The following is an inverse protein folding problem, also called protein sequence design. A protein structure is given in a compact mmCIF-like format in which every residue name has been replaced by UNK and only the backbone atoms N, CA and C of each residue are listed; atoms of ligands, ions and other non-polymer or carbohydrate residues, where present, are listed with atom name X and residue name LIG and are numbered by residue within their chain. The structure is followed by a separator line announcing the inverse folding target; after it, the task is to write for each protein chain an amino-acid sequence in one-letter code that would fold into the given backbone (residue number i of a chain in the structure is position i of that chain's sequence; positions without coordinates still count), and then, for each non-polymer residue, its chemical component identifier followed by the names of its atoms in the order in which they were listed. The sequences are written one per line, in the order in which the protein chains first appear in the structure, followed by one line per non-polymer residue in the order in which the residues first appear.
data_IF_810651314759
#
_entry.id   IF_810651314759
#
_cell.length_a   1.000
_cell.length_b   1.000
_cell.length_c   1.000
_cell.angle_alpha   90.00
_cell.angle_beta   90.00
_cell.angle_gamma   90.00
#
_symmetry.space_group_name_H-M   'P 1'
#
loop_
_entity.id
_entity.type
_entity.pdbx_description
1 polymer ?
#
# COMPACT_ATOMS: atom_id res chain seq x y z
N UNK A 1 -22.25 -29.16 18.81
CA UNK A 1 -21.01 -28.52 18.02
C UNK A 1 -19.95 -29.75 17.79
N UNK A 2 -19.15 -30.60 17.43
CA UNK A 2 -18.51 -31.72 17.64
C UNK A 2 -16.74 -30.78 17.44
N UNK A 3 -16.10 -30.32 19.03
CA UNK A 3 -15.05 -30.47 18.59
C UNK A 3 -14.03 -30.58 17.41
N UNK A 4 -13.53 -29.74 17.06
CA UNK A 4 -12.77 -29.33 15.97
C UNK A 4 -11.32 -29.47 16.80
N UNK A 5 -10.82 -31.00 15.94
CA UNK A 5 -9.24 -31.20 16.29
C UNK A 5 -8.29 -30.48 16.25
N UNK A 6 -7.61 -30.17 17.39
CA UNK A 6 -6.11 -29.21 16.58
C UNK A 6 -5.43 -29.62 15.90
N UNK A 7 -5.19 -29.04 15.08
CA UNK A 7 -4.34 -28.84 13.72
C UNK A 7 -3.42 -29.29 14.22
N UNK A 8 -2.73 -30.41 13.40
CA UNK A 8 -1.32 -31.66 13.52
C UNK A 8 0.25 -30.70 14.08
N UNK A 9 0.35 -30.68 14.49
CA UNK A 9 1.73 -29.64 14.64
C UNK A 9 2.57 -30.07 13.31
N UNK A 10 3.13 -28.76 12.60
CA UNK A 10 4.20 -28.91 11.42
C UNK A 10 5.02 -29.85 11.70
N UNK A 11 5.29 -30.92 10.94
CA UNK A 11 6.14 -32.18 11.43
C UNK A 11 7.64 -31.54 10.62
N UNK A 12 8.80 -32.02 10.66
CA UNK A 12 9.88 -31.95 10.22
C UNK A 12 10.09 -32.23 8.73
N UNK A 13 8.88 -33.10 8.16
CA UNK A 13 8.90 -33.20 6.50
C UNK A 13 7.79 -32.00 6.00
N UNK A 14 7.33 -31.65 6.97
CA UNK A 14 6.43 -30.59 6.47
C UNK A 14 6.99 -29.67 6.23
N UNK A 15 8.33 -28.87 6.87
CA UNK A 15 9.25 -28.34 6.67
C UNK A 15 10.14 -28.48 5.79
N UNK A 16 10.65 -29.73 5.61
CA UNK A 16 11.59 -30.27 4.80
C UNK A 16 10.73 -29.91 2.77
N UNK A 17 9.58 -30.96 2.96
CA UNK A 17 8.43 -30.27 1.74
C UNK A 17 8.62 -28.67 0.99
N UNK A 18 8.66 -27.42 1.67
CA UNK A 18 8.85 -26.20 1.43
C UNK A 18 10.23 -25.93 1.00
N UNK A 19 11.34 -26.62 0.93
CA UNK A 19 12.40 -26.17 0.62
C UNK A 19 12.70 -25.84 -0.84
N UNK A 20 11.99 -26.90 -1.85
CA UNK A 20 12.11 -26.46 -3.36
C UNK A 20 11.68 -25.25 -3.42
N UNK A 21 10.09 -25.05 -3.05
CA UNK A 21 9.48 -23.76 -3.25
C UNK A 21 10.52 -22.26 -2.63
N UNK A 22 10.84 -22.75 -1.52
CA UNK A 22 11.81 -21.51 -1.11
C UNK A 22 13.24 -21.24 -2.48
N UNK A 23 13.65 -22.06 -2.46
CA UNK A 23 15.06 -22.54 -3.47
C UNK A 23 14.21 -21.93 -4.75
N UNK A 24 13.23 -21.60 -5.20
CA UNK A 24 12.39 -21.35 -6.34
C UNK A 24 12.65 -19.78 -6.15
N UNK A 25 12.00 -19.40 -4.71
CA UNK A 25 12.31 -17.83 -4.65
C UNK A 25 13.17 -17.53 -4.13
N UNK A 26 14.35 -18.04 -3.78
CA UNK A 26 15.39 -17.21 -3.20
C UNK A 26 16.12 -15.82 -3.75
N UNK A 27 15.64 -16.03 -5.06
CA UNK A 27 16.29 -14.56 -6.13
C UNK A 27 15.63 -13.41 -5.18
N UNK A 28 14.31 -13.37 -4.94
CA UNK A 28 13.65 -12.19 -4.79
C UNK A 28 13.75 -12.29 -2.93
N UNK A 29 14.07 -13.25 -2.07
CA UNK A 29 14.43 -13.33 -0.68
C UNK A 29 15.55 -12.90 -0.86
N UNK A 30 16.91 -12.88 -1.67
CA UNK A 30 18.23 -12.54 -1.28
C UNK A 30 17.87 -11.11 -1.52
N UNK A 31 16.98 -10.72 -2.63
CA UNK A 31 16.99 -9.03 -2.89
C UNK A 31 16.35 -7.96 -1.94
N UNK A 32 14.81 -8.96 -1.32
CA UNK A 32 14.17 -8.27 -0.29
C UNK A 32 15.33 -7.81 1.02
N UNK A 33 16.36 -8.93 1.73
CA UNK A 33 17.01 -8.97 2.67
C UNK A 33 17.95 -8.06 2.29
N UNK A 34 18.55 -7.80 1.18
CA UNK A 34 19.48 -6.81 1.09
C UNK A 34 19.56 -6.17 1.27
N UNK A 35 17.79 -5.14 0.28
CA UNK A 35 17.41 -3.87 0.23
C UNK A 35 16.83 -3.49 2.06
N UNK A 36 16.23 -4.54 2.39
CA UNK A 36 15.48 -3.89 4.20
C UNK A 36 16.55 -4.60 5.21
N UNK A 37 16.61 -5.77 5.14
CA UNK A 37 17.32 -5.64 6.35
C UNK A 37 18.51 -5.61 6.52
N UNK A 38 19.34 -5.40 5.63
CA UNK A 38 21.08 -4.68 5.99
C UNK A 38 20.82 -3.08 5.60
N UNK A 39 19.66 -2.78 5.75
CA UNK A 39 19.20 -0.70 5.48
C UNK A 39 19.98 -0.64 6.77
N UNK A 40 20.58 0.68 6.90
CA UNK A 40 20.96 1.38 8.76
C UNK A 40 20.31 2.43 8.23
N UNK A 41 19.56 3.20 9.70
CA UNK A 41 19.01 4.37 9.55
C UNK A 41 20.04 5.40 8.76
N UNK A 42 21.08 5.13 8.59
CA UNK A 42 22.33 6.74 8.28
C UNK A 42 22.25 6.23 6.71
N UNK A 43 22.12 4.99 5.87
CA UNK A 43 21.82 4.74 4.90
C UNK A 43 20.98 5.69 3.51
N UNK A 44 21.64 6.14 2.58
CA UNK A 44 20.89 6.85 1.53
C UNK A 44 19.97 5.43 0.84
N UNK A 45 18.69 4.88 1.50
CA UNK A 45 18.34 3.82 0.78
C UNK A 45 16.96 4.51 1.64
N UNK A 46 15.78 4.73 0.22
CA UNK A 46 14.42 5.25 0.69
C UNK A 46 13.78 4.34 0.04
N UNK A 47 12.31 4.90 0.25
CA UNK A 47 11.01 4.14 -0.64
C UNK A 47 11.22 4.62 -2.04
N UNK A 48 11.23 5.63 -2.21
CA UNK A 48 11.22 6.64 -3.46
C UNK A 48 12.45 5.83 -4.47
N UNK A 49 14.12 5.50 -3.41
CA UNK A 49 14.50 5.26 -4.73
C UNK A 49 14.74 3.57 -4.87
N UNK A 50 14.29 2.97 -3.80
CA UNK A 50 13.78 1.80 -4.56
C UNK A 50 12.92 1.79 -5.41
N UNK A 51 11.38 2.86 -5.71
CA UNK A 51 10.80 2.50 -6.55
C UNK A 51 11.17 3.30 -7.89
N UNK A 52 12.04 4.28 -8.21
CA UNK A 52 13.20 4.42 -8.75
C UNK A 52 13.80 3.45 -9.70
N UNK A 53 14.79 2.13 -8.93
CA UNK A 53 15.65 1.19 -9.38
C UNK A 53 14.11 0.46 -9.62
N UNK A 54 13.88 0.35 -9.26
CA UNK A 54 12.62 -0.52 -9.91
C UNK A 54 12.05 -0.31 -11.10
N UNK A 55 11.51 0.83 -11.30
CA UNK A 55 10.85 1.59 -12.37
C UNK A 55 12.07 1.29 -13.48
N UNK A 56 13.44 1.58 -12.90
CA UNK A 56 13.95 1.05 -14.32
C UNK A 56 14.44 0.01 -14.64
N UNK A 57 14.52 -1.06 -13.96
CA UNK A 57 14.43 -2.44 -14.37
C UNK A 57 13.34 -3.20 -14.64
N UNK A 58 12.33 -2.87 -14.44
CA UNK A 58 11.08 -3.47 -14.80
C UNK A 58 10.55 -2.69 -15.42
N UNK A 59 10.37 -1.25 -16.45
CA UNK A 59 9.77 -0.15 -17.35
C UNK A 59 8.84 -0.56 -17.74
N UNK A 60 8.86 -1.91 -18.55
CA UNK A 60 7.47 -2.24 -19.26
C UNK A 60 6.59 -2.85 -18.85
N UNK A 61 6.60 -3.35 -17.16
CA UNK A 61 5.49 -4.06 -16.46
C UNK A 61 4.90 -3.39 -16.23
N UNK A 62 3.72 -3.94 -16.14
CA UNK A 62 2.29 -2.73 -15.53
C UNK A 62 2.62 -3.43 -14.02
N UNK A 63 3.15 -1.87 -13.38
CA UNK A 63 2.68 -1.63 -12.27
C UNK A 63 1.55 -1.54 -10.92
N UNK A 64 0.61 -0.70 -11.80
CA UNK A 64 -0.65 -0.57 -11.43
C UNK A 64 -2.38 -1.11 -12.33
N UNK A 65 -3.13 -1.58 -11.69
CA UNK A 65 -3.97 -1.59 -12.67
C UNK A 65 -5.31 -0.90 -11.87
N UNK A 66 -6.14 -0.31 -12.22
CA UNK A 66 -7.46 0.24 -11.84
C UNK A 66 -8.46 0.57 -12.86
N UNK A 67 -9.31 -0.30 -12.75
CA UNK A 67 -10.87 -0.31 -14.04
C UNK A 67 -10.04 -1.14 -14.99
N UNK A 68 -9.79 -0.25 -16.56
CA UNK A 68 -9.49 -0.70 -17.24
C UNK A 68 -7.71 -0.19 -17.75
N UNK A 69 -7.70 0.97 -17.05
CA UNK A 69 -6.22 1.33 -16.79
C UNK A 69 -4.89 0.69 -16.52
N UNK A 70 -4.15 0.26 -17.28
CA UNK A 70 -2.91 -0.04 -17.05
C UNK A 70 -1.69 0.85 -17.05
N UNK A 71 -0.89 0.83 -15.87
CA UNK A 71 0.13 2.21 -16.10
C UNK A 71 1.59 1.00 -16.01
N UNK A 72 2.25 1.15 -16.57
CA UNK A 72 3.60 0.68 -16.11
C UNK A 72 4.74 1.34 -15.71
N UNK A 73 5.14 0.37 -14.90
CA UNK A 73 6.58 1.00 -13.83
C UNK A 73 7.52 2.54 -14.66
N UNK A 74 7.86 2.47 -15.86
CA UNK A 74 8.46 3.74 -16.30
C UNK A 74 6.92 4.82 -16.30
N UNK A 75 5.76 4.85 -16.48
CA UNK A 75 4.86 5.56 -16.56
C UNK A 75 4.44 6.29 -15.46
N UNK A 76 4.55 5.12 -14.49
CA UNK A 76 4.45 5.15 -12.97
C UNK A 76 5.12 6.12 -12.19
N UNK A 77 6.69 6.32 -12.57
CA UNK A 77 7.72 6.74 -12.35
C UNK A 77 7.86 8.38 -13.04
N UNK A 78 7.26 8.28 -14.26
CA UNK A 78 7.85 9.60 -14.67
C UNK A 78 6.02 10.53 -14.31
N UNK A 79 5.14 9.50 -14.10
CA UNK A 79 4.22 10.65 -13.75
C UNK A 79 4.24 11.16 -11.61
N UNK A 80 4.81 10.03 -10.58
CA UNK A 80 5.45 10.52 -10.15
C UNK A 80 6.50 11.71 -9.51
N UNK A 81 7.73 11.81 -10.56
CA UNK A 81 8.34 12.66 -10.64
C UNK A 81 7.79 14.10 -11.37
N UNK A 82 6.82 14.21 -12.71
CA UNK A 82 6.28 15.02 -12.56
C UNK A 82 4.82 16.00 -11.45
N UNK A 83 4.81 15.06 -10.31
CA UNK A 83 3.85 15.24 -8.89
C UNK A 83 4.84 15.99 -8.24
N UNK A 84 5.93 15.16 -8.27
CA UNK A 84 7.32 15.82 -7.45
C UNK A 84 7.73 17.16 -7.70
N UNK A 85 7.48 17.58 -9.41
CA UNK A 85 8.18 18.95 -9.39
C UNK A 85 7.25 20.24 -9.12
N UNK A 86 6.05 19.65 -9.32
CA UNK A 86 5.01 20.44 -9.18
C UNK A 86 5.01 20.66 -7.46
N UNK A 87 4.97 19.96 -7.07
CA UNK A 87 5.20 19.81 -5.06
C UNK A 87 6.75 20.57 -4.87
N UNK A 88 7.42 20.33 -5.50
CA UNK A 88 8.66 21.39 -5.41
C UNK A 88 8.63 22.55 -5.75
N UNK A 89 7.71 23.27 -6.89
CA UNK A 89 7.66 24.16 -6.82
C UNK A 89 6.60 24.94 -6.28
N UNK A 90 6.03 24.53 -5.59
CA UNK A 90 5.20 24.82 -4.36
C UNK A 90 5.46 24.78 -2.97
N UNK A 91 7.38 24.69 -3.26
CA UNK A 91 8.13 24.92 -1.96
C UNK A 91 8.06 23.21 -0.97
N UNK A 92 7.59 22.41 -1.63
CA UNK A 92 8.17 21.23 -0.59
C UNK A 92 8.97 20.72 -1.07
N UNK A 93 9.41 20.31 0.10
CA UNK A 93 10.71 19.75 -0.02
C UNK A 93 11.30 19.11 1.21
N UNK A 94 12.76 18.55 1.54
CA UNK A 94 12.77 17.49 2.66
C UNK A 94 12.23 17.86 4.71
N UNK A 95 11.26 16.97 4.82
CA UNK A 95 10.87 16.89 6.11
C UNK A 95 9.67 17.68 6.05
N UNK A 96 9.29 18.82 5.24
CA UNK A 96 7.61 19.26 5.08
C UNK A 96 6.89 17.91 4.66
N UNK A 97 5.46 18.59 5.41
CA UNK A 97 4.32 17.55 4.95
C UNK A 97 3.64 17.77 4.26
N UNK A 98 3.11 17.09 3.34
CA UNK A 98 2.09 16.72 2.20
C UNK A 98 0.76 15.97 2.50
N UNK A 99 -0.32 16.32 3.14
CA UNK A 99 -1.28 16.02 3.07
C UNK A 99 -2.13 14.94 2.15
N UNK A 100 -2.42 13.58 2.15
CA UNK A 100 -3.02 13.61 0.67
C UNK A 100 -4.31 12.60 1.58
N UNK A 101 -5.37 13.89 0.69
CA UNK A 101 -6.66 13.18 0.96
C UNK A 101 -7.34 12.36 -0.19
N UNK A 102 -7.28 11.10 -0.55
CA UNK A 102 -7.69 10.80 -2.19
C UNK A 102 -8.42 8.99 -1.60
N UNK A 103 -9.39 8.86 -2.58
CA UNK A 103 -9.59 7.90 -2.57
C UNK A 103 -8.44 6.54 -3.41
N UNK A 104 -8.77 4.99 -2.94
CA UNK A 104 -8.04 4.24 -3.48
C UNK A 104 -8.12 4.25 -5.24
N UNK A 105 -7.00 4.71 -5.83
CA UNK A 105 -6.34 5.26 -7.46
C UNK A 105 -5.07 5.42 -7.67
N UNK A 106 -4.87 5.23 -8.97
CA UNK A 106 -3.52 5.15 -8.99
C UNK A 106 -2.67 6.53 -8.23
N UNK A 107 -3.52 7.66 -8.49
CA UNK A 107 -3.26 9.09 -8.16
C UNK A 107 -2.94 9.18 -7.03
N UNK A 108 -3.49 8.07 -5.87
CA UNK A 108 -2.90 8.13 -4.46
C UNK A 108 -1.78 7.52 -4.11
N UNK A 109 -1.29 6.31 -4.99
CA UNK A 109 -0.19 5.58 -4.87
C UNK A 109 1.41 6.67 -5.50
N UNK A 110 0.46 7.53 -6.46
CA UNK A 110 1.82 8.11 -7.28
C UNK A 110 1.90 9.51 -6.95
N UNK A 111 0.76 9.76 -6.38
CA UNK A 111 1.04 11.01 -5.03
C UNK A 111 2.05 10.61 -3.60
N UNK A 112 1.61 9.42 -2.97
CA UNK A 112 2.90 9.15 -2.22
C UNK A 112 4.28 9.15 -2.78
N UNK A 113 4.21 8.18 -3.64
CA UNK A 113 5.75 7.89 -4.23
C UNK A 113 6.17 9.72 -4.93
N UNK A 114 5.51 10.48 -5.36
CA UNK A 114 6.52 11.83 -5.45
C UNK A 114 6.88 12.11 -4.26
N UNK A 115 5.84 12.37 -3.09
CA UNK A 115 6.28 13.30 -1.81
C UNK A 115 7.10 12.84 -1.27
N UNK A 116 7.45 11.45 -1.10
CA UNK A 116 8.71 10.32 -0.73
C UNK A 116 10.12 10.93 -1.65
N UNK A 117 9.71 11.05 -2.63
CA UNK A 117 11.06 11.45 -3.60
C UNK A 117 11.75 12.77 -3.87
N UNK A 118 10.37 13.45 -3.37
CA UNK A 118 11.02 14.89 -2.74
C UNK A 118 11.55 15.21 -1.20
N UNK A 119 11.67 14.02 -0.55
CA UNK A 119 12.21 13.78 0.94
C UNK A 119 10.92 14.46 1.59
N UNK A 120 9.91 14.40 1.18
CA UNK A 120 8.78 14.93 2.41
C UNK A 120 8.25 13.90 3.02
N UNK A 121 7.14 14.21 4.15
CA UNK A 121 6.38 13.02 4.52
C UNK A 121 4.96 13.48 4.06
N UNK A 122 4.42 11.98 3.34
CA UNK A 122 2.88 12.24 2.99
C UNK A 122 2.25 11.70 4.83
N UNK A 123 1.28 12.66 4.79
CA UNK A 123 0.50 12.48 5.59
C UNK A 123 -1.12 11.96 5.09
N UNK A 124 -1.18 10.90 5.38
CA UNK A 124 -2.36 9.94 4.88
C UNK A 124 -3.69 9.77 5.57
N UNK A 125 -4.57 10.99 5.17
CA UNK A 125 -6.12 11.99 5.78
C UNK A 125 -7.00 10.55 5.20
N UNK A 126 -7.79 9.95 6.10
CA UNK A 126 -9.18 9.30 6.17
C UNK A 126 -10.14 10.09 5.21
N UNK A 127 -10.05 9.72 3.83
CA UNK A 127 -11.45 10.26 3.60
C UNK A 127 -12.85 10.48 3.81
N UNK A 128 -12.83 9.39 5.01
CA UNK A 128 -14.41 8.86 5.45
C UNK A 128 -14.51 10.24 6.73
N UNK A 129 -13.31 10.88 7.16
CA UNK A 129 -13.66 12.25 8.20
C UNK A 129 -14.06 12.84 7.78
N UNK A 130 -14.81 13.38 9.06
CA UNK A 130 -15.41 14.95 9.08
C UNK A 130 -15.28 15.52 10.69
N UNK A 131 -15.41 16.85 10.23
CA UNK A 131 -16.33 18.10 11.21
C UNK A 131 -14.30 17.98 12.19
N UNK A 132 -14.87 17.77 13.21
CA UNK A 132 -13.56 18.08 14.18
C UNK A 132 -12.55 16.94 14.05
N UNK A 133 -13.13 15.64 14.00
CA UNK A 133 -12.17 14.64 13.53
C UNK A 133 -11.31 14.49 12.31
N UNK A 134 -11.53 15.33 11.27
CA UNK A 134 -10.87 15.37 10.30
C UNK A 134 -10.00 16.87 10.65
N UNK A 135 -10.54 18.16 11.25
CA UNK A 135 -10.19 19.24 11.29
C UNK A 135 -8.48 18.87 12.24
N UNK A 136 -8.92 18.03 13.20
CA UNK A 136 -7.83 17.59 14.61
C UNK A 136 -6.87 16.90 13.52
N UNK A 137 -6.95 15.83 12.74
CA UNK A 137 -5.91 15.61 11.95
C UNK A 137 -5.28 15.96 10.86
N UNK A 138 -6.03 17.23 10.11
CA UNK A 138 -5.08 18.05 9.42
C UNK A 138 -4.08 18.81 10.40
N UNK A 139 -4.77 19.73 11.29
CA UNK A 139 -4.03 20.50 12.28
C UNK A 139 -2.58 19.48 12.75
N UNK A 140 -2.96 17.88 12.87
CA UNK A 140 -1.79 17.14 13.37
C UNK A 140 -0.57 17.12 12.53
N UNK A 141 -1.08 17.27 10.75
CA UNK A 141 -0.06 17.62 9.84
C UNK A 141 0.86 18.48 9.86
N UNK A 142 0.97 19.47 9.98
CA UNK A 142 1.08 20.82 10.31
C UNK A 142 1.75 21.30 8.79
N UNK A 143 0.60 20.69 7.58
CA UNK A 143 0.82 20.18 6.06
C UNK A 143 1.23 21.50 5.72
N UNK A 144 2.18 21.76 5.05
CA UNK A 144 2.17 22.49 3.61
C UNK A 144 1.35 22.50 2.76
N UNK A 145 1.41 21.59 1.92
CA UNK A 145 0.28 21.36 1.17
C UNK A 145 -0.40 20.16 1.49
N UNK A 146 -2.07 20.35 1.12
CA UNK A 146 -2.95 19.56 0.97
C UNK A 146 -3.44 18.95 0.05
N UNK A 147 -3.36 17.48 -0.86
CA UNK A 147 -3.77 17.03 -1.99
C UNK A 147 -5.03 16.62 -2.04
N UNK A 148 -6.20 17.01 -2.49
CA UNK A 148 -7.41 16.41 -2.40
C UNK A 148 -8.40 16.27 -3.32
N UNK A 149 -9.53 15.16 -3.53
CA UNK A 149 -10.23 15.07 -4.61
C UNK A 149 -11.17 16.48 -4.20
N UNK A 150 -11.18 16.83 -5.86
CA UNK A 150 -12.50 17.95 -5.61
C UNK A 150 -13.25 18.11 -4.67
N UNK A 151 -14.42 16.73 -5.11
CA UNK A 151 -15.69 16.64 -4.06
C UNK A 151 -15.09 16.23 -2.48
N UNK A 152 -13.63 16.44 -2.05
CA UNK A 152 -13.90 16.42 -0.53
C UNK A 152 -12.82 18.07 -0.16
N UNK A 153 -12.66 18.96 -1.05
CA UNK A 153 -12.34 20.07 -0.54
C UNK A 153 -13.64 20.45 0.21
N UNK A 154 -14.46 20.47 -0.10
CA UNK A 154 -15.26 20.77 0.64
C UNK A 154 -15.48 20.47 2.41
N UNK A 155 -15.79 19.14 2.54
CA UNK A 155 -15.36 18.20 3.92
C UNK A 155 -13.86 18.81 4.72
N UNK A 156 -13.17 19.35 3.98
CA UNK A 156 -11.96 20.14 4.25
C UNK A 156 -12.14 21.52 4.92
N UNK A 157 -13.17 22.06 4.65
CA UNK A 157 -13.75 23.30 4.90
C UNK A 157 -14.36 23.40 5.69
N UNK A 158 -15.56 22.54 5.36
CA UNK A 158 -16.61 22.45 6.53
C UNK A 158 -16.08 21.86 8.01
N UNK A 159 -14.82 21.22 7.88
CA UNK A 159 -14.48 20.92 9.34
C UNK A 159 -13.99 22.07 10.05
N UNK A 160 -14.19 23.06 9.73
CA UNK A 160 -13.34 23.99 11.01
C UNK A 160 -12.27 24.51 10.86
N UNK A 161 -11.23 23.34 10.15
CA UNK A 161 -9.90 23.88 10.27
C UNK A 161 -8.98 24.96 8.89
N UNK A 162 -8.91 26.41 9.99
CA UNK A 162 -7.58 27.29 9.18
C UNK A 162 -6.68 26.74 8.89
N UNK A 163 -6.83 27.02 7.53
CA UNK A 163 -5.61 26.85 6.76
C UNK A 163 -5.44 28.27 5.76
N UNK A 164 -3.68 28.00 5.61
CA UNK A 164 -3.76 29.05 5.14
C UNK A 164 -4.28 29.04 3.21
N UNK A 165 -4.25 30.32 2.28
CA UNK A 165 -4.74 30.48 1.49
C UNK A 165 -3.85 29.83 0.33
N UNK A 166 -3.99 28.71 -0.56
CA UNK A 166 -3.14 28.07 -1.57
C UNK A 166 -2.66 26.94 -0.81
N UNK A 167 -2.91 26.33 0.49
CA UNK A 167 -2.55 25.44 0.63
C UNK A 167 -3.34 23.88 0.51
N UNK A 168 -4.53 23.74 0.25
CA UNK A 168 -5.50 22.81 -0.61
C UNK A 168 -4.89 23.06 -2.06
N UNK A 169 -4.77 22.18 -2.83
CA UNK A 169 -4.62 21.65 -4.00
C UNK A 169 -5.67 20.49 -4.59
N UNK A 170 -6.56 20.49 -5.50
CA UNK A 170 -7.11 19.67 -6.28
C UNK A 170 -6.16 18.53 -6.91
N UNK A 171 -6.64 17.17 -6.47
CA UNK A 171 -5.51 16.05 -7.70
C UNK A 171 -5.81 16.78 -8.89
N UNK A 172 -6.73 17.02 -9.66
CA UNK A 172 -7.14 17.37 -11.31
C UNK A 172 -6.51 18.81 -11.38
N UNK A 173 -6.16 19.81 -10.74
CA UNK A 173 -5.48 20.91 -10.79
C UNK A 173 -3.30 20.45 -10.98
N UNK A 174 -3.44 19.48 -9.79
CA UNK A 174 -2.10 19.42 -9.95
C UNK A 174 -1.61 18.23 -11.33
N UNK A 175 -2.67 17.68 -11.45
CA UNK A 175 -2.47 16.37 -12.78
C UNK A 175 -2.44 17.83 -14.11
N UNK A 176 -2.99 18.91 -14.40
CA UNK A 176 -3.29 19.93 -15.21
C UNK A 176 -1.44 20.53 -14.87
N UNK A 177 -1.08 21.14 -13.67
CA UNK A 177 -0.36 20.95 -13.68
C UNK A 177 1.42 20.51 -14.27
N UNK A 178 1.02 19.32 -14.36
CA UNK A 178 2.01 18.05 -13.88
C UNK A 178 1.91 17.86 -15.60
N UNK A 179 1.16 18.19 -16.12
CA UNK A 179 1.41 17.99 -17.64
C UNK A 179 2.76 18.16 -18.85
N UNK A 180 3.40 19.38 -18.21
CA UNK A 180 4.54 20.09 -18.41
C UNK A 180 5.33 20.30 -17.78
N UNK A 181 5.53 19.51 -16.27
CA UNK A 181 6.12 19.32 -15.53
C UNK A 181 7.36 18.03 -15.93
N UNK A 182 8.34 17.68 -15.37
CA UNK A 182 9.78 17.49 -15.81
C UNK A 182 9.51 16.05 -15.49
N UNK A 183 9.74 15.18 -16.40
CA UNK A 183 9.26 13.63 -15.94
C UNK A 183 10.91 12.78 -15.18
N UNK A 184 11.93 13.79 -14.95
CA UNK A 184 13.60 13.05 -14.84
C UNK A 184 13.30 13.00 -13.24
N UNK A 185 14.05 12.10 -12.71
CA UNK A 185 14.08 11.63 -11.29
C UNK A 185 14.67 12.56 -10.39
N UNK A 186 13.85 13.20 -9.09
CA UNK A 186 14.56 14.54 -8.57
C UNK A 186 15.66 14.19 -7.84
N UNK A 187 16.68 15.02 -7.71
CA UNK A 187 17.80 14.94 -7.44
C UNK A 187 17.23 15.38 -5.66
N UNK A 188 16.58 15.53 -5.10
CA UNK A 188 16.28 15.57 -3.33
C UNK A 188 16.18 13.69 -2.86
N UNK A 189 15.52 12.96 -3.93
CA UNK A 189 15.38 11.61 -3.48
C UNK A 189 16.69 10.54 -3.12
N UNK A 190 17.73 11.37 -4.21
CA UNK A 190 18.98 10.35 -3.74
C UNK A 190 19.55 10.80 -2.20
N UNK A 191 19.41 11.99 -1.46
CA UNK A 191 19.61 12.58 -0.36
C UNK A 191 18.73 11.98 0.77
N UNK A 192 17.49 11.50 0.54
CA UNK A 192 16.95 11.31 1.54
C UNK A 192 17.30 9.77 2.16
N UNK A 193 17.48 9.78 3.51
CA UNK A 193 17.87 8.63 4.29
C UNK A 193 16.66 7.56 4.97
N UNK A 194 17.13 6.76 5.09
CA UNK A 194 16.42 5.54 5.71
C UNK A 194 15.81 5.87 7.13
N UNK A 195 16.68 6.88 7.99
CA UNK A 195 16.31 7.22 9.41
C UNK A 195 14.64 8.43 9.17
N UNK A 196 14.78 8.92 8.02
CA UNK A 196 13.57 9.89 7.57
C UNK A 196 12.23 9.68 7.72
N UNK A 197 11.56 10.25 7.79
CA UNK A 197 10.30 9.95 8.06
C UNK A 197 9.09 9.91 6.75
N UNK A 198 8.42 8.88 6.29
CA UNK A 198 7.84 8.81 4.64
C UNK A 198 6.56 8.83 4.90
N UNK A 199 5.79 8.39 6.40
CA UNK A 199 4.15 8.95 6.50
C UNK A 199 4.03 9.34 7.88
N UNK A 200 3.27 9.76 7.76
CA UNK A 200 1.96 9.99 8.62
C UNK A 200 1.06 9.45 8.80
N UNK A 201 0.63 7.93 9.32
CA UNK A 201 -0.51 6.94 9.78
C UNK A 201 -1.35 7.61 10.64
N UNK A 202 -3.00 7.86 10.20
CA UNK A 202 -3.87 7.76 11.49
C UNK A 202 -4.15 6.40 11.97
N UNK A 203 -4.20 6.14 13.46
CA UNK A 203 -4.79 5.03 13.97
C UNK A 203 -5.80 5.67 15.08
N UNK A 204 -6.68 4.89 15.10
CA UNK A 204 -7.87 5.10 16.22
C UNK A 204 -6.98 5.30 17.76
N UNK A 205 -7.08 6.54 18.49
CA UNK A 205 -6.49 7.16 19.78
C UNK A 205 -7.36 6.33 20.69
N UNK A 206 -7.07 5.86 22.06
CA UNK A 206 -8.16 5.52 22.97
C UNK A 206 -9.25 6.67 23.25
N UNK A 207 -8.61 8.28 23.56
CA UNK A 207 -9.20 9.25 23.69
C UNK A 207 -10.15 9.79 22.77
N UNK A 208 -10.56 9.00 21.41
CA UNK A 208 -11.23 9.22 20.33
C UNK A 208 -11.04 10.28 19.11
N UNK A 209 -9.44 11.26 19.58
CA UNK A 209 -9.50 11.81 18.37
C UNK A 209 -7.98 10.46 17.86
N UNK A 210 -8.00 10.88 16.35
CA UNK A 210 -6.93 9.78 15.98
C UNK A 210 -5.42 10.02 16.41
N UNK A 211 -4.47 9.87 16.31
CA UNK A 211 -3.16 9.67 16.29
C UNK A 211 -2.40 9.50 15.10
N UNK A 212 -1.39 10.20 14.84
CA UNK A 212 -0.28 10.38 14.08
C UNK A 212 0.63 9.51 14.03
N UNK A 213 0.60 8.05 13.58
CA UNK A 213 1.68 7.30 13.75
C UNK A 213 2.90 7.24 12.66
N UNK A 214 4.08 7.46 13.73
CA UNK A 214 5.33 7.69 12.36
C UNK A 214 5.82 6.37 11.51
N UNK A 215 5.99 6.71 9.90
CA UNK A 215 6.59 5.31 9.24
C UNK A 215 7.60 5.90 8.95
N UNK A 216 8.79 5.43 9.28
CA UNK A 216 10.00 5.94 8.70
C UNK A 216 10.36 4.86 7.20
N UNK A 217 11.02 5.75 5.92
CA UNK A 217 11.47 4.96 5.07
C UNK A 217 12.25 3.31 5.92
N UNK A 218 13.28 3.10 7.25
CA UNK A 218 13.59 2.18 7.05
C UNK A 218 12.52 1.18 7.84
N UNK A 219 11.12 1.49 8.39
CA UNK A 219 10.60 0.55 9.04
C UNK A 219 9.56 0.14 7.41
N UNK A 220 9.54 0.59 6.75
CA UNK A 220 9.04 0.36 5.16
C UNK A 220 9.72 -0.33 4.66
N UNK A 221 11.10 -0.44 4.69
CA UNK A 221 11.96 -1.41 4.06
C UNK A 221 11.80 -2.39 4.43
N UNK A 222 12.04 -2.63 5.96
CA UNK A 222 12.20 -3.64 6.81
C UNK A 222 10.62 -4.08 6.60
N UNK A 223 9.58 -3.60 6.00
CA UNK A 223 8.27 -4.55 5.89
C UNK A 223 8.50 -5.51 4.73
N UNK A 224 8.91 -4.37 3.71
CA UNK A 224 9.49 -5.21 2.42
C UNK A 224 10.01 -6.16 2.56
N UNK A 225 11.12 -6.24 3.28
CA UNK A 225 12.19 -7.76 3.59
C UNK A 225 11.40 -8.57 3.87
N UNK A 226 10.33 -7.96 5.63
CA UNK A 226 9.93 -9.01 6.01
C UNK A 226 8.52 -9.47 5.22
N UNK A 227 7.37 -8.45 4.80
CA UNK A 227 6.52 -9.51 4.05
C UNK A 227 6.36 -9.25 2.30
N UNK A 228 7.01 -8.40 2.07
CA UNK A 228 7.34 -9.11 0.41
C UNK A 228 8.56 -10.35 0.18
N UNK A 229 9.39 -10.16 0.72
CA UNK A 229 10.46 -11.02 0.60
C UNK A 229 10.39 -12.38 1.19
N UNK A 230 10.06 -12.33 2.67
CA UNK A 230 9.83 -13.80 3.39
C UNK A 230 8.51 -14.24 3.56
N UNK A 231 7.13 -13.17 3.56
CA UNK A 231 6.25 -13.37 3.47
C UNK A 231 5.40 -13.84 2.65
N UNK A 232 5.32 -12.99 1.81
CA UNK A 232 4.25 -13.17 0.20
C UNK A 232 4.97 -14.13 -0.44
N UNK A 233 6.21 -13.50 -0.65
CA UNK A 233 7.07 -14.00 -1.48
C UNK A 233 6.40 -13.77 -3.37
N UNK A 234 5.62 -13.11 -3.72
CA UNK A 234 5.27 -12.51 -4.86
C UNK A 234 6.38 -12.74 -6.11
N UNK A 235 6.22 -13.44 -7.07
CA UNK A 235 6.75 -13.21 -8.22
C UNK A 235 6.33 -11.78 -9.19
N UNK A 236 7.47 -11.89 -10.31
CA UNK A 236 7.06 -10.63 -11.34
C UNK A 236 5.56 -10.37 -12.02
N UNK A 237 5.43 -11.62 -12.44
CA UNK A 237 4.06 -12.22 -13.07
C UNK A 237 2.50 -12.17 -12.20
N UNK A 238 3.11 -12.27 -11.07
CA UNK A 238 1.99 -12.16 -9.96
C UNK A 238 1.12 -10.67 -10.19
N UNK A 239 -0.36 -10.75 -10.00
CA UNK A 239 -0.91 -9.47 -9.79
C UNK A 239 -1.50 -9.56 -8.36
N UNK A 240 -0.98 -8.64 -7.27
CA UNK A 240 -1.93 -8.26 -6.05
C UNK A 240 -2.88 -7.23 -6.26
N UNK A 241 -4.35 -8.32 -5.57
CA UNK A 241 -5.64 -6.80 -5.46
C UNK A 241 -5.24 -6.35 -4.04
N UNK A 242 -5.98 -5.48 -4.14
CA UNK A 242 -6.19 -4.47 -2.60
C UNK A 242 -7.23 -3.76 -2.86
N UNK A 243 -8.10 -3.86 -2.04
CA UNK A 243 -9.85 -3.00 -2.18
C UNK A 243 -9.27 -2.58 -0.81
N UNK A 244 -8.28 -2.13 0.07
CA UNK A 244 -7.78 -1.72 1.51
C UNK A 244 -7.94 -0.48 0.85
N UNK A 245 -8.51 0.38 2.20
CA UNK A 245 -7.82 2.03 1.83
C UNK A 245 -6.25 2.12 1.91
N UNK A 246 -5.32 2.78 0.68
CA UNK A 246 -4.39 3.38 1.59
C UNK A 246 -3.79 4.16 2.19
N UNK A 247 -4.99 4.91 2.75
CA UNK A 247 -4.58 5.34 4.16
C UNK A 247 -3.86 4.74 5.25
N UNK A 248 -4.37 3.42 5.19
CA UNK A 248 -3.73 2.10 6.33
C UNK A 248 -2.77 1.51 5.92
N UNK A 249 -1.94 1.34 6.67
CA UNK A 249 -0.35 0.51 6.66
C UNK A 249 -1.09 -1.35 5.74
N UNK A 250 -1.64 -1.60 5.94
CA UNK A 250 -2.03 -2.69 4.81
C UNK A 250 -2.02 -2.64 3.71
N UNK A 251 -2.97 -1.59 3.32
CA UNK A 251 -2.30 -1.03 1.69
C UNK A 251 -1.24 -0.80 1.31
N UNK A 252 -1.05 0.82 1.74
CA UNK A 252 0.03 0.92 2.20
C UNK A 252 1.77 0.69 1.87
N UNK A 253 1.90 -0.14 3.20
CA UNK A 253 2.92 -0.63 3.27
C UNK A 253 3.26 -1.97 3.16
N UNK A 254 1.81 -3.11 3.36
CA UNK A 254 2.30 -4.10 3.04
C UNK A 254 2.31 -4.64 1.88
N UNK A 255 1.04 -4.32 1.15
CA UNK A 255 0.91 -4.61 -0.34
C UNK A 255 1.86 -3.60 -1.70
N UNK A 256 1.98 -2.62 -1.41
CA UNK A 256 2.90 -1.78 -2.42
C UNK A 256 4.25 -2.37 -2.34
N UNK A 257 4.84 -2.45 -0.83
CA UNK A 257 6.31 -2.81 -0.99
C UNK A 257 6.18 -4.02 -1.57
N UNK A 258 5.34 -5.42 -1.39
CA UNK A 258 5.84 -6.08 -1.98
C UNK A 258 5.87 -6.34 -3.19
N UNK A 259 4.89 -5.32 -3.64
CA UNK A 259 4.85 -5.35 -5.49
C UNK A 259 6.13 -4.79 -5.85
N UNK A 260 6.80 -4.00 -5.27
CA UNK A 260 7.97 -3.63 -5.57
C UNK A 260 9.48 -4.47 -5.40
N UNK A 261 9.17 -5.10 -4.51
CA UNK A 261 10.22 -5.99 -4.29
C UNK A 261 10.35 -6.90 -5.61
N UNK A 262 9.24 -7.41 -5.94
CA UNK A 262 9.92 -8.39 -7.68
C UNK A 262 9.14 -7.51 -9.09
N UNK A 263 8.44 -6.60 -9.08
CA UNK A 263 8.49 -5.74 -9.81
C UNK A 263 6.83 -6.46 -10.68
N UNK A 264 5.90 -7.24 -9.23
CA UNK A 264 4.88 -7.71 -9.55
C UNK A 264 3.73 -6.76 -9.85
N UNK A 265 2.42 -6.86 -9.90
CA UNK A 265 1.28 -5.90 -10.28
C UNK A 265 0.74 -5.76 -9.23
N UNK A 266 0.06 -4.23 -9.09
CA UNK A 266 -0.89 -3.49 -7.90
C UNK A 266 -2.23 -3.20 -8.75
N UNK A 267 -2.98 -4.27 -8.27
CA UNK A 267 -4.16 -3.93 -8.55
C UNK A 267 -5.36 -3.72 -7.70
N UNK A 268 -6.13 -2.38 -8.27
CA UNK A 268 -6.51 -1.35 -6.66
C UNK A 268 -8.04 -1.71 -7.39
N UNK A 269 -8.87 -1.65 -6.40
CA UNK A 269 -10.03 -2.04 -5.60
C UNK A 269 -10.43 -0.52 -5.67
N UNK A 270 -11.19 0.10 -5.92
CA UNK A 270 -12.02 1.89 -5.37
C UNK A 270 -12.28 1.56 -3.96
N UNK A 271 -13.14 0.20 -3.42
CA UNK A 271 -13.75 -0.14 -2.20
C UNK A 271 -13.66 -1.58 -2.15
N UNK A 272 -13.95 -1.91 -0.74
CA UNK A 272 -14.46 -3.44 -0.68
C UNK A 272 -16.01 -3.46 -0.92
N UNK A 273 -16.28 -4.57 -1.70
CA UNK A 273 -17.98 -4.58 -2.09
C UNK A 273 -17.48 -6.52 -2.05
N UNK A 274 -18.33 -6.65 -0.87
CA UNK A 274 -18.44 -8.53 -0.65
C UNK A 274 -19.15 -9.20 -1.97
N UNK A 275 -19.85 -8.60 -2.73
CA UNK A 275 -21.01 -9.18 -3.88
C UNK A 275 -19.81 -9.12 -5.24
N UNK A 276 -18.89 -8.07 -5.29
CA UNK A 276 -18.32 -7.12 -6.44
C UNK A 276 -16.71 -8.00 -6.47
N UNK A 277 -16.83 -8.53 -4.95
CA UNK A 277 -14.85 -8.58 -4.84
C UNK A 277 -14.37 -9.98 -5.47
N UNK A 278 -15.19 -10.89 -5.81
CA UNK A 278 -14.12 -11.84 -6.85
C UNK A 278 -14.47 -12.10 -8.14
N UNK A 279 -15.44 -10.91 -8.55
CA UNK A 279 -16.02 -10.33 -10.20
C UNK A 279 -14.10 -9.20 -10.62
N UNK A 280 -13.84 -8.50 -8.99
CA UNK A 280 -13.05 -7.61 -9.74
C UNK A 280 -11.75 -8.17 -9.60
N UNK A 281 -11.21 -9.87 -8.68
CA UNK A 281 -10.84 -10.42 -8.21
C UNK A 281 -9.83 -10.93 -9.99
N UNK A 282 -11.52 -11.64 -10.28
CA UNK A 282 -11.31 -11.94 -11.39
C UNK A 282 -10.34 -11.25 -12.86
N UNK A 283 -11.52 -10.60 -12.99
CA UNK A 283 -11.07 -8.96 -13.77
C UNK A 283 -9.54 -8.54 -13.70
N UNK A 284 -9.00 -8.47 -12.55
CA UNK A 284 -7.58 -8.57 -12.78
C UNK A 284 -6.35 -9.70 -13.24
N UNK A 285 -7.32 -10.84 -13.67
CA UNK A 285 -6.43 -12.31 -13.18
C UNK A 285 -5.89 -11.84 -11.71
N UNK A 286 -6.20 -11.78 -10.88
CA UNK A 286 -5.36 -11.45 -9.91
C UNK A 286 -5.28 -13.14 -9.19
N UNK A 287 -3.79 -12.99 -8.62
CA UNK A 287 -2.89 -14.23 -8.26
C UNK A 287 -2.93 -14.35 -6.36
N UNK A 288 -3.02 -13.35 -5.87
CA UNK A 288 -2.92 -12.75 -4.45
C UNK A 288 -3.87 -11.48 -4.19
N UNK A 289 -4.20 -11.67 -2.72
CA UNK A 289 -4.88 -10.29 -2.54
C UNK A 289 -4.65 -10.06 -0.73
N UNK A 290 -4.51 -8.94 -0.79
CA UNK A 290 -4.58 -8.61 0.67
C UNK A 290 -5.87 -8.30 1.42
N UNK A 291 -6.04 -8.67 2.77
CA UNK A 291 -7.03 -8.53 3.23
C UNK A 291 -7.49 -8.15 5.17
N UNK A 292 -8.44 -8.34 5.81
CA UNK A 292 -8.21 -8.16 6.82
C UNK A 292 -9.39 -9.15 7.28
N UNK A 293 -9.55 -9.61 8.54
CA UNK A 293 -10.62 -10.81 8.75
C UNK A 293 -12.00 -10.72 8.81
N UNK A 294 -12.47 -9.34 8.72
CA UNK A 294 -13.95 -9.21 8.90
C UNK A 294 -13.98 -8.74 7.24
N UNK A 295 -13.18 -8.68 6.38
CA UNK A 295 -13.22 -9.17 4.95
C UNK A 295 -13.57 -10.52 4.68
N UNK A 296 -12.60 -11.24 4.96
CA UNK A 296 -12.99 -12.87 4.54
C UNK A 296 -14.34 -13.35 5.80
N UNK A 297 -14.65 -12.81 6.55
CA UNK A 297 -15.81 -12.89 7.10
C UNK A 297 -16.98 -12.41 6.04
N UNK A 298 -16.87 -11.30 5.97
CA UNK A 298 -17.96 -10.34 4.27
C UNK A 298 -18.16 -11.81 3.54
N UNK A 299 -17.07 -12.07 3.02
CA UNK A 299 -17.49 -12.83 1.77
C UNK A 299 -17.58 -14.35 1.91
N UNK A 300 -17.55 -14.49 2.76
CA UNK A 300 -18.44 -15.95 3.29
C UNK A 300 -19.93 -16.23 4.03
N UNK A 301 -20.04 -14.59 4.06
CA UNK A 301 -21.49 -14.70 4.31
C UNK A 301 -22.35 -14.58 2.92
N UNK A 302 -21.55 -14.17 1.49
CA UNK A 302 -22.11 -13.93 0.39
C UNK A 302 -22.81 -15.70 0.02
N UNK A 303 -24.04 -15.86 -0.43
CA UNK A 303 -24.24 -17.21 -1.11
C UNK A 303 -23.32 -17.64 -1.64
N UNK A 304 -23.27 -19.56 -1.93
CA UNK A 304 -22.27 -19.82 -2.40
C UNK A 304 -22.79 -19.96 -4.29
N UNK A 305 -21.82 -19.94 -4.85
CA UNK A 305 -21.47 -19.87 -5.80
C UNK A 305 -20.63 -21.17 -6.66
N UNK A 306 -21.68 -22.18 -7.65
CA UNK A 306 -20.55 -22.76 -8.41
C UNK A 306 -19.17 -22.24 -9.01
N UNK A 307 -18.92 -21.12 -9.13
CA UNK A 307 -17.68 -20.69 -9.20
C UNK A 307 -16.65 -19.96 -8.76
N UNK A 308 -17.04 -19.91 -7.05
CA UNK A 308 -16.24 -19.74 -6.10
C UNK A 308 -14.52 -19.59 -6.23
N UNK A 309 -14.50 -21.20 -6.37
CA UNK A 309 -13.23 -21.75 -7.03
C UNK A 309 -13.08 -21.45 -8.47
N UNK A 310 -13.77 -20.82 -8.91
CA UNK A 310 -13.01 -20.26 -10.66
C UNK A 310 -12.17 -18.79 -10.39
N UNK A 311 -10.74 -19.00 -9.86
CA UNK A 311 -10.39 -17.98 -9.75
C UNK A 311 -8.80 -18.13 -9.43
N UNK A 312 -7.78 -17.63 -9.85
CA UNK A 312 -6.24 -17.70 -9.96
C UNK A 312 -5.77 -17.52 -8.53
N UNK A 313 -6.11 -17.28 -7.62
CA UNK A 313 -6.12 -16.40 -6.33
C UNK A 313 -5.12 -17.86 -5.33
N UNK A 314 -3.52 -18.18 -5.90
CA UNK A 314 -3.09 -18.77 -4.86
C UNK A 314 -2.50 -18.16 -3.56
N UNK A 315 -2.69 -17.05 -3.41
CA UNK A 315 -1.76 -16.86 -2.09
C UNK A 315 -3.25 -15.71 -1.54
N UNK A 316 -3.11 -15.22 -0.07
CA UNK A 316 -3.57 -14.32 0.61
C UNK A 316 -2.95 -13.72 1.81
N UNK A 317 -2.64 -12.66 2.32
CA UNK A 317 -2.10 -12.09 2.65
C UNK A 317 -2.80 -10.99 3.91
N UNK A 318 -2.87 -11.21 5.34
CA UNK A 318 -3.48 -10.10 6.15
C UNK A 318 -3.55 -10.12 7.50
N UNK A 319 -4.33 -9.84 8.31
CA UNK A 319 -4.47 -10.22 9.62
C UNK A 319 -6.26 -10.46 9.95
N UNK A 320 -5.73 -11.42 11.49
CA UNK A 320 -7.43 -11.84 11.75
C UNK A 320 -8.26 -12.46 11.11
N UNK A 321 -7.48 -13.58 10.15
CA UNK A 321 -8.37 -14.71 9.47
C UNK A 321 -8.41 -15.54 10.69
N UNK A 322 -9.87 -15.37 11.15
CA UNK A 322 -10.42 -16.48 12.44
C UNK A 322 -10.15 -17.74 12.60
N UNK A 323 -9.79 -18.63 13.02
CA UNK A 323 -9.77 -20.49 13.60
C UNK A 323 -10.62 -20.68 12.70
N UNK A 324 -12.12 -20.05 13.51
CA UNK A 324 -13.28 -21.37 13.22
C UNK A 324 -13.58 -20.82 11.29
N UNK A 325 -13.31 -19.54 10.82
CA UNK A 325 -13.55 -20.07 9.56
C UNK A 325 -12.67 -19.76 8.69
N UNK A 326 -11.38 -20.57 9.25
CA UNK A 326 -10.38 -20.95 8.74
C UNK A 326 -10.31 -21.80 7.57
N UNK A 327 -10.76 -23.16 7.68
CA UNK A 327 -10.86 -24.03 7.05
C UNK A 327 -12.54 -24.00 6.04
N UNK A 328 -13.05 -23.06 6.24
CA UNK A 328 -14.08 -22.67 4.99
C UNK A 328 -13.81 -22.01 4.29
N UNK A 329 -13.15 -20.79 4.42
CA UNK A 329 -12.77 -20.16 3.59
C UNK A 329 -11.77 -20.15 2.44
N UNK A 330 -11.02 -20.94 2.80
CA UNK A 330 -9.31 -21.48 2.59
C UNK A 330 -10.12 -23.10 1.37
N UNK A 331 -11.25 -23.37 1.88
CA UNK A 331 -11.99 -24.71 1.15
C UNK A 331 -12.61 -23.85 0.30
N UNK A 332 -13.82 -23.16 0.42
CA UNK A 332 -14.50 -22.99 -0.41
C UNK A 332 -14.15 -21.88 -1.89
N UNK A 333 -12.94 -21.01 -1.28
CA UNK A 333 -12.05 -19.84 -2.39
C UNK A 333 -11.27 -20.90 -2.92
N UNK A 334 -10.34 -22.18 -2.66
CA UNK A 334 -9.81 -22.96 -3.37
C UNK A 334 -8.42 -22.03 -2.73
N UNK A 335 -8.25 -21.90 -1.77
CA UNK A 335 -6.86 -20.71 -1.25
C UNK A 335 -6.19 -21.51 -0.79
N UNK A 336 -4.90 -21.89 -1.30
CA UNK A 336 -4.07 -23.03 -1.29
C UNK A 336 -2.90 -22.29 0.19
N UNK A 337 -2.55 -20.90 0.00
CA UNK A 337 -1.80 -20.53 1.10
C UNK A 337 -2.03 -18.98 1.66
N UNK A 338 -2.00 -18.98 3.33
CA UNK A 338 -2.26 -17.68 3.85
C UNK A 338 -0.79 -17.15 4.63
N UNK A 339 -1.05 -16.20 4.65
CA UNK A 339 0.06 -15.60 5.01
C UNK A 339 -0.54 -14.62 6.15
N UNK A 340 -0.61 -15.03 7.65
CA UNK A 340 -0.85 -14.62 8.66
C UNK A 340 0.39 -13.34 8.79
N UNK A 341 0.12 -12.04 9.85
CA UNK A 341 1.02 -11.48 10.37
C UNK A 341 0.40 -10.87 11.72
N UNK A 342 0.78 -10.62 12.35
CA UNK A 342 0.47 -9.35 13.10
C UNK A 342 1.68 -7.74 13.01
N UNK A 343 1.10 -6.97 13.18
CA UNK A 343 1.46 -5.78 13.64
C UNK A 343 1.26 -4.55 13.50
N UNK A 344 1.70 -3.76 14.43
CA UNK A 344 0.95 -2.37 15.16
C UNK A 344 1.41 -1.39 14.42
N UNK A 345 0.48 -0.12 13.87
CA UNK A 345 1.36 0.95 13.35
C UNK A 345 2.04 2.05 14.43
N UNK A 346 1.79 1.71 15.46
CA UNK A 346 2.76 2.56 16.56
C UNK A 346 4.21 1.68 16.65
N UNK A 347 5.06 0.31 16.50
CA UNK A 347 5.31 -0.10 16.58
C UNK A 347 6.03 -1.82 16.67
#
# INVERSE_FOLDING_TARGET
MPATEPRSAVGFLDIVGQLPGVLVDAPQIVRAVSTGMFARPTSKTSIGKVFQERAEKYADRVFLRFGDQKITYAQANATANRFAAVLAERGVGRGDVVGIMLRNSPNAVLMMLAVVKCGAIAGMLNYHQRGDVLAHSIGLLDAKTIVAETDLVDHITESGVTLDPGVVITVEDLEKLAETAPTGNPASAAEVLAKDTAFYIFTSGTTGHPKASVMTHLRWLKALAGFGGLGLRLRGDDTLYSCLPLYHNNALTIAVSSVLNTGATLALGEKFSASKFWDEVNRYDATAFIYIGELCRYLLNQPPKPTDRANKVRLIAGNGLRPEIWDEFTGRFGIKRVCEFYAASEG
#
